data_IF_334692767842
#
_entry.id   IF_334692767842
#
_cell.length_a   1.000
_cell.length_b   1.000
_cell.length_c   1.000
_cell.angle_alpha   90.00
_cell.angle_beta   90.00
_cell.angle_gamma   90.00
#
_symmetry.space_group_name_H-M   'P 1'
#
loop_
_entity.id
_entity.type
_entity.pdbx_description
1 polymer ?
#
# COMPACT_ATOMS: atom_id res chain seq x y z
N UNK A 1 -52.34 -34.21 36.79
CA UNK A 1 -51.18 -33.46 36.88
C UNK A 1 -50.17 -33.97 35.81
N UNK A 2 -50.20 -34.72 34.92
CA UNK A 2 -49.15 -35.47 33.85
C UNK A 2 -49.25 -34.18 32.70
N UNK A 3 -50.67 -33.76 32.04
CA UNK A 3 -50.49 -32.67 31.19
C UNK A 3 -49.68 -31.36 31.14
N UNK A 4 -49.75 -30.73 32.57
CA UNK A 4 -49.12 -29.61 32.23
C UNK A 4 -47.55 -29.77 32.55
N UNK A 5 -46.77 -30.86 32.67
CA UNK A 5 -45.70 -30.98 32.76
C UNK A 5 -45.51 -30.95 31.12
N UNK A 6 -45.74 -31.61 30.28
CA UNK A 6 -45.36 -31.88 28.97
C UNK A 6 -45.45 -30.36 28.33
N UNK A 7 -47.02 -30.02 28.37
CA UNK A 7 -46.70 -28.49 27.91
C UNK A 7 -45.28 -27.63 28.26
N UNK A 8 -45.22 -27.73 29.43
CA UNK A 8 -43.54 -27.05 29.95
C UNK A 8 -42.52 -27.24 29.40
N UNK A 9 -42.39 -28.87 29.04
CA UNK A 9 -40.99 -29.23 28.46
C UNK A 9 -41.13 -28.59 27.14
N UNK A 10 -42.45 -28.89 26.47
CA UNK A 10 -42.33 -28.16 25.00
C UNK A 10 -42.40 -26.57 24.53
N UNK A 11 -42.98 -25.93 25.75
CA UNK A 11 -42.62 -24.54 25.53
C UNK A 11 -41.09 -24.42 25.80
N UNK A 12 -40.70 -25.03 26.83
CA UNK A 12 -39.16 -24.62 26.91
C UNK A 12 -38.30 -24.94 25.81
N UNK A 13 -38.46 -25.96 25.12
CA UNK A 13 -37.60 -26.33 24.14
C UNK A 13 -38.21 -25.66 23.03
N UNK A 14 -38.93 -25.38 22.64
CA UNK A 14 -39.29 -24.00 21.65
C UNK A 14 -38.84 -22.99 21.61
N UNK A 15 -38.69 -22.19 23.13
CA UNK A 15 -37.96 -21.18 23.35
C UNK A 15 -36.80 -21.24 23.22
N UNK A 16 -35.64 -22.48 23.60
CA UNK A 16 -34.22 -22.92 23.22
C UNK A 16 -34.06 -23.21 21.94
N UNK A 17 -34.91 -23.44 21.09
CA UNK A 17 -34.88 -23.91 19.56
C UNK A 17 -35.15 -22.21 19.32
N UNK A 18 -35.66 -21.38 19.54
CA UNK A 18 -36.02 -19.93 18.74
C UNK A 18 -34.73 -19.21 19.14
N UNK A 19 -34.34 -19.01 20.76
CA UNK A 19 -32.87 -18.98 20.58
C UNK A 19 -31.55 -19.27 20.16
N UNK A 20 -31.95 -20.48 19.79
CA UNK A 20 -30.70 -20.98 18.79
C UNK A 20 -30.44 -20.40 17.74
N UNK A 21 -31.85 -20.39 17.41
CA UNK A 21 -32.04 -20.07 15.47
C UNK A 21 -31.45 -18.90 15.83
N UNK A 22 -32.34 -17.58 16.71
CA UNK A 22 -32.12 -16.08 16.55
C UNK A 22 -30.47 -15.63 16.56
N UNK A 23 -29.87 -16.61 17.70
CA UNK A 23 -28.15 -16.74 17.77
C UNK A 23 -27.64 -16.85 16.16
N UNK A 24 -28.08 -17.80 15.40
CA UNK A 24 -27.34 -17.87 13.90
C UNK A 24 -27.76 -17.29 13.10
N UNK A 25 -29.02 -16.51 13.39
CA UNK A 25 -29.21 -15.14 12.08
C UNK A 25 -29.09 -13.94 12.40
N UNK A 26 -27.79 -13.60 13.11
CA UNK A 26 -27.78 -12.59 13.54
C UNK A 26 -25.55 -12.75 12.93
N UNK A 27 -25.41 -13.63 12.09
CA UNK A 27 -24.04 -14.06 11.77
C UNK A 27 -24.34 -13.09 10.29
N UNK A 28 -24.69 -11.49 10.34
CA UNK A 28 -24.22 -10.82 8.59
C UNK A 28 -22.95 -10.91 8.77
N UNK A 29 -22.40 -11.90 7.84
CA UNK A 29 -21.64 -11.66 6.83
C UNK A 29 -20.63 -9.84 6.61
N UNK A 30 -20.84 -9.28 7.77
CA UNK A 30 -20.12 -7.88 7.23
C UNK A 30 -18.79 -8.49 6.75
N UNK A 31 -18.56 -7.91 5.81
CA UNK A 31 -17.58 -8.03 4.70
C UNK A 31 -16.45 -7.21 5.58
N UNK A 32 -15.80 -7.58 5.43
CA UNK A 32 -14.31 -7.40 6.66
C UNK A 32 -13.80 -5.76 5.81
N UNK A 33 -13.85 -4.68 6.28
CA UNK A 33 -13.49 -3.88 5.71
C UNK A 33 -12.43 -3.61 4.98
N UNK A 34 -13.09 -3.14 3.77
CA UNK A 34 -11.57 -2.92 2.87
C UNK A 34 -11.14 -1.33 3.24
N UNK A 35 -9.83 -1.32 3.48
CA UNK A 35 -9.01 -0.34 3.53
C UNK A 35 -8.58 0.04 1.96
N UNK A 36 -8.58 1.19 1.59
CA UNK A 36 -7.81 1.89 0.80
C UNK A 36 -6.72 2.49 1.09
N UNK A 37 -5.63 3.07 0.39
CA UNK A 37 -4.40 4.16 0.34
C UNK A 37 -4.92 5.62 0.07
N UNK A 38 -4.84 6.25 1.21
CA UNK A 38 -5.03 7.47 0.24
C UNK A 38 -3.83 8.01 -0.12
N UNK A 39 -4.31 8.61 -1.97
CA UNK A 39 -2.80 8.87 -2.16
C UNK A 39 -2.09 10.19 -2.08
N UNK A 40 -0.97 10.46 -2.56
CA UNK A 40 -0.42 11.73 -2.71
C UNK A 40 -0.68 12.37 -4.49
N UNK A 41 -1.11 14.03 -3.50
CA UNK A 41 -1.50 15.03 -4.72
C UNK A 41 -2.67 14.42 -5.79
N UNK A 42 -3.41 13.44 -5.10
CA UNK A 42 -4.62 12.90 -5.93
C UNK A 42 -5.32 12.79 -5.12
N UNK A 43 -7.09 13.10 -5.34
CA UNK A 43 -8.13 13.08 -4.08
C UNK A 43 -8.85 11.78 -3.91
N UNK A 44 -9.08 10.83 -2.98
CA UNK A 44 -9.45 9.54 -2.72
C UNK A 44 -11.13 10.06 -1.95
N UNK A 45 -12.68 9.60 -2.63
CA UNK A 45 -13.91 10.06 -2.36
C UNK A 45 -13.90 8.87 -0.79
N UNK A 46 -14.32 9.84 0.05
CA UNK A 46 -15.01 9.25 1.31
C UNK A 46 -16.59 8.82 2.07
N UNK A 47 -16.77 8.25 2.38
CA UNK A 47 -18.36 8.59 2.76
C UNK A 47 -19.01 10.36 2.98
N UNK A 48 -18.03 11.01 3.45
CA UNK A 48 -18.63 12.13 3.76
C UNK A 48 -17.81 13.19 3.29
N UNK A 49 -17.10 13.60 1.82
CA UNK A 49 -16.42 14.20 1.77
C UNK A 49 -14.88 13.77 0.70
N UNK A 50 -13.90 14.05 0.63
CA UNK A 50 -12.68 13.47 -0.23
C UNK A 50 -11.77 13.84 0.91
N UNK A 51 -10.40 12.77 0.90
CA UNK A 51 -9.21 13.02 1.00
C UNK A 51 -8.02 12.97 0.49
N UNK A 52 -6.74 13.27 1.08
CA UNK A 52 -5.89 13.23 0.32
C UNK A 52 -4.58 13.81 0.72
N UNK A 53 -3.20 13.35 0.80
CA UNK A 53 -1.70 14.05 0.95
C UNK A 53 -1.63 14.92 0.26
N UNK A 54 -1.26 15.96 0.81
CA UNK A 54 -0.35 16.94 0.11
C UNK A 54 0.81 17.64 0.68
N UNK A 55 1.68 18.06 -0.06
CA UNK A 55 2.69 18.68 0.23
C UNK A 55 2.40 20.09 1.51
N UNK A 56 3.13 20.16 2.45
CA UNK A 56 2.56 21.53 2.97
C UNK A 56 4.19 21.61 3.93
N UNK A 57 4.54 22.62 4.04
CA UNK A 57 6.39 22.88 4.41
C UNK A 57 6.98 21.91 3.96
N UNK A 58 7.45 21.09 2.87
CA UNK A 58 8.27 20.33 2.21
C UNK A 58 7.90 18.68 2.92
N UNK A 59 6.94 18.27 3.34
CA UNK A 59 6.15 17.27 4.10
C UNK A 59 5.04 16.95 3.80
N UNK A 60 4.62 15.49 3.23
CA UNK A 60 3.66 15.10 3.54
C UNK A 60 2.59 15.03 4.62
N UNK A 61 1.24 15.58 4.34
CA UNK A 61 0.25 16.01 5.31
C UNK A 61 -1.04 15.37 5.12
N UNK A 62 -1.85 15.03 5.60
CA UNK A 62 -3.30 14.30 5.68
C UNK A 62 -4.16 15.22 5.83
N UNK A 63 -5.26 15.78 4.75
CA UNK A 63 -6.15 16.70 4.83
C UNK A 63 -7.79 15.78 4.96
N UNK A 64 -8.53 15.96 5.15
CA UNK A 64 -9.62 16.10 4.76
C UNK A 64 -10.77 16.67 4.60
N UNK A 65 -11.53 16.43 3.38
CA UNK A 65 -12.06 17.68 3.17
C UNK A 65 -13.59 17.53 3.14
N UNK A 66 -14.03 17.73 4.12
CA UNK A 66 -15.72 17.64 4.30
C UNK A 66 -16.79 18.06 3.40
N UNK A 67 -18.04 17.34 2.77
CA UNK A 67 -18.60 17.79 1.77
C UNK A 67 -18.88 19.11 1.89
N UNK A 68 -19.80 19.22 3.50
CA UNK A 68 -20.15 20.22 4.11
C UNK A 68 -19.08 20.94 5.18
N UNK A 69 -18.42 22.21 4.84
CA UNK A 69 -17.65 22.58 6.50
C UNK A 69 -16.06 23.01 5.59
N UNK A 70 -15.34 23.11 6.42
CA UNK A 70 -13.53 23.54 6.23
C UNK A 70 -12.79 22.11 6.62
N UNK A 71 -11.78 22.61 5.43
CA UNK A 71 -10.96 21.60 5.03
C UNK A 71 -10.28 21.26 6.63
N UNK A 72 -10.35 20.09 7.23
CA UNK A 72 -9.58 19.11 8.32
C UNK A 72 -7.99 18.58 8.52
N UNK A 73 -6.98 19.45 8.64
CA UNK A 73 -5.90 19.33 8.56
C UNK A 73 -5.48 18.04 9.03
N UNK A 74 -5.68 16.15 9.00
CA UNK A 74 -5.25 15.64 10.03
C UNK A 74 -4.28 15.69 11.33
N UNK A 75 -2.88 15.69 9.60
CA UNK A 75 -1.56 15.61 10.63
C UNK A 75 -0.99 17.45 11.02
N UNK A 76 -0.63 17.64 11.76
CA UNK A 76 0.27 19.06 11.98
C UNK A 76 1.54 18.96 11.57
N UNK A 77 2.33 17.60 11.48
CA UNK A 77 3.43 17.11 10.91
C UNK A 77 3.71 16.49 9.83
N UNK A 78 4.88 15.83 9.51
CA UNK A 78 5.11 14.71 8.74
C UNK A 78 3.83 13.33 8.83
N UNK A 79 2.94 13.37 7.92
CA UNK A 79 2.45 12.10 7.51
C UNK A 79 3.15 10.86 6.95
N UNK A 80 3.43 9.63 7.05
CA UNK A 80 4.49 8.56 6.83
C UNK A 80 3.37 7.70 6.37
N UNK A 81 2.28 7.88 5.81
CA UNK A 81 0.92 7.02 5.18
C UNK A 81 -0.29 7.19 5.35
N UNK A 82 -0.95 7.01 4.78
CA UNK A 82 -2.47 6.65 5.31
C UNK A 82 -3.87 5.74 4.68
N UNK A 83 -4.32 5.29 5.47
CA UNK A 83 -5.44 4.13 4.85
C UNK A 83 -6.75 4.33 5.74
N UNK A 84 -7.87 4.46 4.93
CA UNK A 84 -9.27 4.71 5.29
C UNK A 84 -10.21 3.53 4.72
N UNK A 85 -11.29 3.13 5.42
CA UNK A 85 -12.36 2.16 4.88
C UNK A 85 -13.43 3.27 4.28
N UNK A 86 -13.21 4.39 4.36
CA UNK A 86 -14.42 5.40 3.89
C UNK A 86 -14.81 5.96 4.99
N UNK A 87 -14.81 5.87 6.35
CA UNK A 87 -15.11 6.43 7.56
C UNK A 87 -14.27 6.40 8.89
N UNK A 88 -12.86 5.58 8.89
CA UNK A 88 -11.99 5.67 9.48
C UNK A 88 -10.85 6.13 8.69
N UNK A 89 -9.99 6.94 9.09
CA UNK A 89 -8.54 7.39 8.61
C UNK A 89 -7.65 6.45 9.66
N UNK A 90 -6.89 5.73 9.04
CA UNK A 90 -5.94 4.96 10.02
C UNK A 90 -4.55 5.93 9.14
N UNK A 91 -3.82 6.30 10.01
CA UNK A 91 -2.49 7.01 9.22
C UNK A 91 -1.03 6.68 10.32
N UNK A 92 -0.19 7.53 10.10
CA UNK A 92 1.13 7.31 10.70
C UNK A 92 1.83 8.93 10.49
N UNK A 93 2.10 8.99 11.99
CA UNK A 93 2.52 10.63 11.77
C UNK A 93 3.97 10.80 12.42
N UNK A 94 4.59 11.31 11.77
CA UNK A 94 5.97 11.62 12.69
C UNK A 94 6.08 13.62 13.42
N UNK A 95 7.51 13.25 14.42
CA UNK A 95 7.37 15.43 14.62
C UNK A 95 8.04 15.68 13.84
N UNK A 96 8.73 15.51 12.89
CA UNK A 96 9.93 16.56 11.94
C UNK A 96 9.68 15.50 10.40
N UNK A 97 10.38 16.09 9.69
CA UNK A 97 10.55 15.73 7.87
C UNK A 97 11.35 14.30 8.12
N UNK A 98 12.58 14.21 9.14
CA UNK A 98 13.34 12.81 9.17
C UNK A 98 13.04 12.20 10.70
N UNK A 99 11.58 12.26 10.92
CA UNK A 99 10.99 11.85 12.02
C UNK A 99 12.18 10.35 12.68
N UNK A 100 12.29 9.99 14.11
CA UNK A 100 12.75 9.46 14.82
C UNK A 100 12.40 8.26 15.41
N UNK A 101 10.84 8.76 15.71
CA UNK A 101 9.80 8.29 16.07
C UNK A 101 8.31 8.45 15.10
N UNK A 102 7.40 7.66 15.43
CA UNK A 102 6.40 7.49 14.28
C UNK A 102 5.15 6.86 14.85
N UNK A 103 4.46 7.77 15.34
CA UNK A 103 2.77 7.34 15.73
C UNK A 103 1.63 6.82 14.75
N UNK A 104 1.10 5.74 15.20
CA UNK A 104 0.13 5.45 14.50
C UNK A 104 -1.49 5.98 15.29
N UNK A 105 -2.21 6.83 14.32
CA UNK A 105 -3.41 7.20 14.73
C UNK A 105 -4.84 6.58 14.41
N UNK A 106 -5.68 6.90 14.99
CA UNK A 106 -7.00 6.54 14.10
C UNK A 106 -7.66 7.87 14.12
N UNK A 107 -8.35 8.38 13.06
CA UNK A 107 -9.26 9.32 13.17
C UNK A 107 -10.70 8.55 12.81
N UNK A 108 -12.06 9.19 13.18
CA UNK A 108 -13.29 8.91 13.30
C UNK A 108 -13.89 9.99 12.58
N UNK A 109 -14.45 10.00 11.23
CA UNK A 109 -14.82 10.89 10.72
C UNK A 109 -16.34 11.38 11.17
N UNK A 110 -17.16 10.40 11.56
CA UNK A 110 -18.68 11.11 11.72
C UNK A 110 -18.50 12.22 13.19
N UNK A 111 -17.38 11.41 14.33
CA UNK A 111 -17.05 12.24 15.80
C UNK A 111 -16.25 13.10 15.87
N UNK A 112 -15.58 13.36 14.60
CA UNK A 112 -14.36 14.33 14.54
C UNK A 112 -13.11 13.76 15.13
N UNK A 113 -12.82 12.57 16.66
CA UNK A 113 -12.43 12.23 17.13
C UNK A 113 -11.00 11.50 16.79
N UNK A 114 -9.93 11.74 16.97
CA UNK A 114 -8.58 10.86 17.12
C UNK A 114 -7.91 10.35 18.14
N UNK A 115 -7.61 9.03 17.94
CA UNK A 115 -7.14 8.07 18.64
C UNK A 115 -5.76 7.65 18.67
N UNK A 116 -4.47 8.18 19.40
CA UNK A 116 -3.05 7.21 19.08
C UNK A 116 -3.80 6.05 19.53
N UNK A 117 -2.41 5.16 18.64
CA UNK A 117 -2.78 3.84 18.99
C UNK A 117 -1.55 3.42 19.24
N UNK A 118 -0.30 3.67 19.04
CA UNK A 118 0.99 2.90 19.26
C UNK A 118 2.08 4.16 18.62
N UNK A 119 2.90 3.80 19.34
CA UNK A 119 4.33 4.95 19.24
C UNK A 119 5.58 3.45 18.65
N UNK A 120 6.11 3.92 17.18
CA UNK A 120 7.12 3.03 16.82
C UNK A 120 8.40 4.07 17.39
N UNK A 121 9.10 4.07 17.55
CA UNK A 121 10.87 4.45 18.39
C UNK A 121 11.92 4.14 16.70
N UNK A 122 11.27 4.52 15.67
CA UNK A 122 12.12 4.81 15.06
C UNK A 122 11.34 5.64 13.81
N UNK A 123 11.80 5.49 12.22
CA UNK A 123 11.08 6.05 11.66
C UNK A 123 10.53 5.19 10.13
N UNK A 124 9.11 5.28 10.04
CA UNK A 124 8.25 4.20 9.01
C UNK A 124 7.29 4.87 8.66
N UNK A 125 7.31 4.10 7.75
CA UNK A 125 6.00 4.42 6.97
C UNK A 125 4.99 3.61 7.11
N UNK A 126 3.34 3.65 6.93
CA UNK A 126 2.67 2.80 6.84
C UNK A 126 2.43 2.26 5.77
N UNK A 127 2.73 1.03 5.54
CA UNK A 127 2.75 0.22 4.09
C UNK A 127 1.82 -0.41 3.60
N UNK A 128 0.68 -0.84 4.69
CA UNK A 128 -0.40 -1.14 4.38
C UNK A 128 -0.97 -2.06 5.43
N UNK A 129 -2.63 -2.52 4.48
CA UNK A 129 -3.06 -3.13 5.53
C UNK A 129 -3.22 -4.61 5.43
N UNK A 130 -3.09 -5.95 6.12
CA UNK A 130 -4.13 -7.27 5.77
C UNK A 130 -4.30 -8.27 7.11
N UNK A 131 -5.18 -8.74 6.92
CA UNK A 131 -5.58 -9.21 7.92
C UNK A 131 -5.78 -9.18 9.47
N UNK A 132 -6.25 -7.93 9.22
CA UNK A 132 -6.41 -6.84 10.57
C UNK A 132 -5.53 -6.34 10.93
N UNK A 133 -4.39 -6.41 10.22
CA UNK A 133 -3.11 -5.29 10.76
C UNK A 133 -2.85 -4.22 9.97
N UNK A 134 -2.50 -3.16 10.65
CA UNK A 134 -1.80 -2.19 10.05
C UNK A 134 -0.35 -2.59 10.29
N UNK A 135 0.73 -2.64 8.85
CA UNK A 135 1.77 -2.63 8.46
C UNK A 135 2.72 -1.50 8.65
N UNK A 136 3.97 -1.20 9.10
CA UNK A 136 4.64 -0.03 9.41
C UNK A 136 5.95 -0.71 8.84
N UNK A 137 6.59 -0.16 8.33
CA UNK A 137 7.93 -0.47 7.42
C UNK A 137 9.07 0.73 7.87
N UNK A 138 10.04 0.54 8.27
CA UNK A 138 11.44 1.06 8.82
C UNK A 138 11.78 1.83 7.51
N UNK A 139 12.41 2.97 7.76
CA UNK A 139 13.14 4.20 6.60
C UNK A 139 14.65 4.41 7.14
N UNK A 140 14.96 4.49 6.11
CA UNK A 140 16.55 5.11 6.14
C UNK A 140 17.84 3.57 5.84
N UNK A 141 18.66 3.99 6.57
CA UNK A 141 20.21 3.15 6.48
C UNK A 141 20.09 2.09 7.77
N UNK A 142 20.73 1.23 7.72
CA UNK A 142 20.93 -0.04 8.58
C UNK A 142 19.91 -1.24 8.50
N UNK A 143 19.55 -1.90 10.03
CA UNK A 143 18.57 -2.75 10.33
C UNK A 143 17.29 -2.65 9.96
N UNK A 144 16.38 -2.98 9.31
CA UNK A 144 15.11 -2.59 8.80
C UNK A 144 14.23 -3.84 9.18
N UNK A 145 13.22 -3.16 9.81
CA UNK A 145 12.22 -4.22 10.42
C UNK A 145 10.54 -3.98 10.01
N UNK A 146 9.20 -5.37 9.96
CA UNK A 146 8.33 -4.75 9.57
C UNK A 146 8.11 -4.92 10.71
N UNK A 147 6.87 -3.75 11.49
CA UNK A 147 5.88 -3.70 12.44
C UNK A 147 4.23 -3.94 12.16
N UNK A 148 4.12 -4.51 12.59
CA UNK A 148 2.20 -5.40 12.45
C UNK A 148 1.47 -4.41 13.93
N UNK A 149 0.86 -3.89 13.49
CA UNK A 149 -0.02 -3.15 14.95
C UNK A 149 -1.28 -4.17 14.36
N UNK A 150 -2.09 -5.00 15.27
CA UNK A 150 -3.37 -5.74 15.33
C UNK A 150 -4.69 -4.72 15.87
N UNK A 151 -5.62 -4.80 15.19
CA UNK A 151 -6.65 -4.00 15.06
C UNK A 151 -7.32 -4.52 16.13
N UNK A 152 -7.84 -5.87 16.48
CA UNK A 152 -8.77 -6.45 17.60
C UNK A 152 -7.75 -6.66 18.32
N UNK A 153 -6.46 -7.04 18.61
CA UNK A 153 -5.38 -7.26 19.77
C UNK A 153 -5.35 -5.96 20.46
N UNK A 154 -4.66 -4.54 19.31
CA UNK A 154 -4.59 -3.50 20.12
C UNK A 154 -2.74 -4.32 19.91
N UNK A 155 -2.43 -4.72 20.02
CA UNK A 155 -0.90 -5.23 20.23
C UNK A 155 -0.36 -5.13 18.82
N UNK A 156 1.08 -4.70 19.42
CA UNK A 156 2.33 -4.40 18.36
C UNK A 156 3.46 -5.60 18.21
N UNK A 157 3.72 -6.05 16.90
CA UNK A 157 4.76 -6.93 16.94
C UNK A 157 6.11 -6.24 15.69
N UNK A 158 6.34 -6.79 15.80
CA UNK A 158 8.05 -6.39 15.11
C UNK A 158 8.77 -7.70 14.41
N UNK A 159 9.03 -7.56 13.15
CA UNK A 159 9.83 -8.84 12.48
C UNK A 159 11.27 -8.03 11.64
N UNK A 160 12.30 -8.25 12.04
CA UNK A 160 13.72 -7.80 11.17
C UNK A 160 13.35 -8.20 9.70
N UNK A 161 13.39 -7.67 8.81
CA UNK A 161 13.69 -7.59 7.55
C UNK A 161 14.85 -7.86 6.40
N UNK A 162 14.93 -9.32 6.16
CA UNK A 162 16.65 -9.39 5.10
C UNK A 162 16.01 -8.88 3.83
N UNK A 163 16.59 -8.02 3.33
CA UNK A 163 16.52 -7.76 1.88
C UNK A 163 17.50 -9.03 1.12
N UNK A 164 16.54 -8.95 -0.07
CA UNK A 164 17.21 -9.56 -1.18
C UNK A 164 18.33 -8.38 -2.48
N UNK A 165 18.28 -7.27 -1.89
CA UNK A 165 18.87 -6.37 -2.56
C UNK A 165 20.40 -6.27 -2.38
N UNK A 166 20.94 -5.91 -3.30
CA UNK A 166 22.46 -5.30 -3.36
C UNK A 166 23.53 -4.66 -2.57
N UNK A 167 22.19 -3.21 -2.79
CA UNK A 167 22.76 -1.95 -1.47
C UNK A 167 21.55 -1.61 -0.73
N UNK A 168 21.58 -2.31 0.75
CA UNK A 168 20.57 -2.28 1.51
C UNK A 168 20.25 -0.65 2.06
N UNK A 169 20.93 0.04 1.40
CA UNK A 169 20.64 1.59 1.80
C UNK A 169 20.16 1.96 0.77
N UNK A 170 19.60 1.54 -0.42
CA UNK A 170 18.97 2.26 -1.49
C UNK A 170 17.18 1.63 -1.80
N UNK A 171 16.99 1.09 -0.66
CA UNK A 171 15.86 0.39 -0.55
C UNK A 171 14.53 1.17 -0.40
N UNK A 172 13.55 0.83 -1.21
CA UNK A 172 12.52 1.93 -1.58
C UNK A 172 11.43 1.28 -1.44
N UNK A 173 10.60 1.39 -0.75
CA UNK A 173 9.21 0.87 -0.80
C UNK A 173 8.63 1.73 -1.56
N UNK A 174 7.49 0.98 -2.86
CA UNK A 174 7.08 2.16 -3.73
C UNK A 174 5.64 2.09 -3.54
N UNK A 175 4.76 1.34 -3.05
CA UNK A 175 3.28 0.78 -2.40
C UNK A 175 2.69 -0.08 -2.18
N UNK A 176 1.67 0.05 -1.81
CA UNK A 176 0.84 -1.12 -1.17
C UNK A 176 -0.37 -1.88 -1.64
N UNK A 177 -0.28 -3.50 -2.04
CA UNK A 177 -1.34 -3.61 -2.48
C UNK A 177 -2.61 -3.64 -2.12
N UNK A 178 -3.82 -4.05 -2.64
CA UNK A 178 -5.17 -4.13 -2.02
C UNK A 178 -5.48 -5.79 -1.28
N UNK A 179 -4.19 -6.08 -1.55
CA UNK A 179 -4.96 -7.49 -0.41
C UNK A 179 -3.51 -7.13 0.85
N UNK A 180 -2.97 -6.00 0.83
CA UNK A 180 -2.01 -6.27 2.05
C UNK A 180 -0.36 -6.87 1.89
N UNK A 181 -0.34 -7.00 0.52
CA UNK A 181 1.15 -7.40 0.41
C UNK A 181 1.80 -5.95 -0.39
N UNK A 182 2.83 -5.82 -0.55
CA UNK A 182 3.70 -4.81 -0.64
C UNK A 182 4.71 -4.75 -1.89
N UNK A 183 4.78 -3.91 -2.72
CA UNK A 183 5.92 -3.79 -3.98
C UNK A 183 6.77 -2.87 -2.89
N UNK A 184 8.41 -3.50 -3.21
CA UNK A 184 9.30 -3.45 -2.98
C UNK A 184 10.67 -3.40 -3.59
N UNK A 185 10.78 -2.21 -4.23
CA UNK A 185 11.88 -1.61 -5.16
C UNK A 185 13.18 -2.00 -4.46
N UNK A 186 14.43 -2.27 -5.00
CA UNK A 186 15.54 -2.41 -3.79
C UNK A 186 16.53 -3.18 -5.17
N UNK A 187 18.17 -1.94 -5.06
CA UNK A 187 19.13 -2.33 -6.05
C UNK A 187 19.10 -3.79 -5.99
N UNK A 188 19.70 -3.90 -6.64
CA UNK A 188 20.31 -5.71 -7.20
C UNK A 188 21.42 -5.48 -8.17
N UNK A 189 22.08 -4.66 -8.45
CA UNK A 189 22.27 -4.30 -10.12
C UNK A 189 23.30 -3.41 -9.16
N UNK A 190 24.63 -3.53 -9.81
CA UNK A 190 25.95 -3.05 -9.56
C UNK A 190 26.47 -1.55 -10.58
N UNK A 191 26.00 -1.70 -11.99
CA UNK A 191 26.23 -1.16 -13.36
C UNK A 191 25.16 0.31 -13.42
N UNK A 192 24.81 0.80 -11.98
CA UNK A 192 24.05 1.94 -12.73
C UNK A 192 24.77 3.53 -12.97
N UNK A 193 26.03 3.90 -13.49
CA UNK A 193 26.74 5.11 -13.57
C UNK A 193 26.20 5.28 -14.95
N UNK A 194 26.11 4.53 -15.70
CA UNK A 194 26.19 5.03 -17.48
C UNK A 194 24.67 5.04 -17.67
N UNK A 195 23.36 4.33 -17.41
CA UNK A 195 22.34 4.72 -18.14
C UNK A 195 21.65 6.13 -17.05
N UNK A 196 21.91 6.26 -15.83
CA UNK A 196 21.99 7.35 -15.29
C UNK A 196 21.96 8.54 -15.67
N UNK A 197 23.18 8.76 -16.27
CA UNK A 197 23.49 10.32 -16.56
C UNK A 197 23.09 10.24 -18.01
N UNK A 198 23.03 9.33 -19.01
CA UNK A 198 22.40 9.40 -20.21
C UNK A 198 20.92 9.76 -20.30
N UNK A 199 20.03 8.98 -19.37
CA UNK A 199 18.41 8.48 -19.39
C UNK A 199 18.18 9.20 -18.01
N UNK A 200 18.83 9.72 -17.10
CA UNK A 200 18.07 10.17 -15.63
C UNK A 200 17.45 8.87 -15.13
N UNK A 201 17.67 7.28 -15.53
CA UNK A 201 16.98 6.21 -14.91
C UNK A 201 17.81 5.90 -14.15
N UNK A 202 17.33 5.18 -13.12
CA UNK A 202 18.19 4.09 -11.87
C UNK A 202 17.31 2.59 -12.31
N UNK A 203 18.06 1.50 -12.86
CA UNK A 203 17.33 0.21 -12.87
C UNK A 203 17.90 -0.11 -11.70
N UNK A 204 16.73 -0.69 -11.42
CA UNK A 204 16.14 -1.35 -10.02
C UNK A 204 15.22 -3.04 -10.38
N UNK A 205 15.47 -3.72 -9.25
CA UNK A 205 14.27 -5.13 -9.40
C UNK A 205 13.19 -4.83 -8.61
N UNK A 206 11.98 -5.17 -8.72
CA UNK A 206 10.86 -4.98 -8.55
C UNK A 206 10.44 -6.69 -7.54
N UNK A 207 10.21 -6.44 -6.36
CA UNK A 207 10.06 -7.72 -5.23
C UNK A 207 8.32 -7.67 -4.94
N UNK A 208 7.39 -8.15 -4.35
CA UNK A 208 6.73 -8.22 -3.74
C UNK A 208 6.93 -8.77 -2.39
N UNK A 209 6.85 -8.14 -1.10
CA UNK A 209 6.36 -8.71 -0.45
C UNK A 209 5.39 -9.12 0.82
N UNK A 210 4.80 -10.46 0.87
CA UNK A 210 4.02 -10.80 2.20
C UNK A 210 4.85 -9.99 3.34
N UNK A 211 3.97 -9.46 4.44
CA UNK A 211 4.14 -8.85 5.23
C UNK A 211 4.27 -10.20 6.39
N UNK A 212 2.90 -11.17 6.27
CA UNK A 212 2.48 -12.25 7.39
C UNK A 212 3.20 -12.98 7.05
N UNK A 213 3.66 -13.99 5.91
CA UNK A 213 4.65 -14.52 5.53
C UNK A 213 6.53 -14.14 5.65
N UNK A 214 6.84 -12.84 5.54
CA UNK A 214 7.77 -12.25 4.95
C UNK A 214 8.80 -12.03 4.27
N UNK A 215 7.91 -13.71 2.90
CA UNK A 215 8.46 -13.64 1.95
C UNK A 215 8.84 -12.75 0.72
N UNK A 216 9.82 -12.73 0.46
CA UNK A 216 9.96 -11.99 -1.07
C UNK A 216 9.80 -12.33 -2.45
N UNK A 217 9.03 -11.83 -3.60
CA UNK A 217 9.09 -12.61 -4.84
C UNK A 217 9.38 -11.86 -5.76
N UNK A 218 10.33 -11.90 -6.46
CA UNK A 218 11.11 -11.43 -7.30
C UNK A 218 9.43 -11.36 -8.56
N UNK A 219 9.69 -10.12 -8.90
CA UNK A 219 8.66 -9.70 -9.99
C UNK A 219 9.98 -9.28 -11.46
N UNK A 220 10.52 -8.59 -11.69
CA UNK A 220 11.66 -8.80 -12.61
C UNK A 220 13.27 -8.14 -12.13
N UNK A 221 13.37 -7.73 -12.46
CA UNK A 221 14.93 -7.30 -13.07
C UNK A 221 15.26 -6.35 -13.61
N UNK A 222 16.09 -5.47 -13.70
CA UNK A 222 16.23 -4.11 -14.81
C UNK A 222 15.16 -3.63 -14.86
N UNK A 223 14.15 -2.88 -13.87
CA UNK A 223 13.75 -1.96 -14.34
C UNK A 223 13.35 -1.13 -14.05
N UNK A 224 12.69 0.08 -14.91
CA UNK A 224 13.02 1.26 -14.74
C UNK A 224 11.97 2.35 -14.08
N UNK A 225 10.50 1.55 -14.23
CA UNK A 225 9.80 2.44 -13.57
C UNK A 225 8.09 1.38 -13.64
N UNK A 226 7.51 1.67 -12.66
CA UNK A 226 6.38 0.34 -12.44
C UNK A 226 4.86 1.28 -11.72
N UNK A 227 3.86 0.59 -12.24
CA UNK A 227 2.79 1.28 -11.79
C UNK A 227 1.38 0.19 -11.26
N UNK A 228 1.02 0.28 -10.26
CA UNK A 228 -0.64 -0.13 -10.33
C UNK A 228 -1.61 0.19 -10.98
N UNK A 229 -2.33 -0.45 -11.91
CA UNK A 229 -3.69 -0.07 -12.37
C UNK A 229 -4.90 -0.27 -12.19
N UNK A 230 -4.69 -1.68 -11.62
CA UNK A 230 -5.79 -2.44 -11.03
C UNK A 230 -5.60 -3.57 -10.28
N UNK A 231 -6.46 -3.93 -9.53
CA UNK A 231 -6.64 -4.66 -7.87
C UNK A 231 -5.25 -5.96 -7.93
N UNK A 232 -5.14 -6.54 -8.62
CA UNK A 232 -4.50 -8.07 -9.47
C UNK A 232 -3.34 -7.67 -10.15
N UNK A 233 -2.95 -6.48 -10.54
CA UNK A 233 -2.05 -5.80 -11.86
C UNK A 233 -0.64 -5.08 -11.45
N UNK A 234 0.48 -5.36 -11.89
CA UNK A 234 1.62 -4.67 -11.61
C UNK A 234 2.03 -4.41 -13.09
N UNK A 235 1.79 -2.71 -13.89
CA UNK A 235 2.39 -2.69 -15.25
C UNK A 235 3.94 -2.36 -14.89
N UNK A 236 4.66 -2.63 -15.70
CA UNK A 236 5.93 -1.96 -15.24
C UNK A 236 6.94 -2.35 -16.59
N UNK A 237 8.37 -1.20 -16.78
CA UNK A 237 8.92 -1.36 -17.79
C UNK A 237 10.14 -2.31 -17.45
N UNK A 238 10.79 -3.04 -18.00
CA UNK A 238 12.38 -3.72 -17.98
C UNK A 238 13.21 -2.94 -19.45
N UNK A 239 13.95 -2.99 -19.37
CA UNK A 239 15.05 -2.53 -20.28
C UNK A 239 15.82 -3.52 -20.67
N UNK A 240 16.91 -3.40 -22.03
CA UNK A 240 17.87 -4.21 -22.08
C UNK A 240 18.84 -3.20 -23.39
N UNK A 241 19.31 -3.95 -23.70
CA UNK A 241 20.62 -3.69 -24.50
C UNK A 241 21.64 -2.55 -23.82
N UNK A 242 22.34 -1.60 -24.80
CA UNK A 242 23.54 -1.00 -24.67
C UNK A 242 22.89 0.65 -24.28
N UNK A 243 23.99 1.45 -23.35
CA UNK A 243 23.14 2.89 -23.55
C UNK A 243 23.22 3.75 -24.72
N UNK A 244 23.71 2.86 -25.88
CA UNK A 244 23.77 3.54 -27.16
C UNK A 244 22.32 3.20 -28.08
N UNK A 245 22.15 1.68 -27.50
CA UNK A 245 21.06 0.93 -28.11
C UNK A 245 19.67 0.66 -27.20
N UNK A 246 19.57 1.32 -26.41
CA UNK A 246 18.58 0.44 -25.51
C UNK A 246 17.32 0.23 -25.74
N UNK A 247 16.63 -0.87 -25.40
CA UNK A 247 15.12 -1.37 -25.80
C UNK A 247 14.51 -1.38 -24.44
N UNK A 248 13.23 -0.57 -24.43
CA UNK A 248 11.87 -0.57 -23.01
C UNK A 248 11.05 -1.99 -23.47
N UNK A 249 10.69 -2.89 -22.95
CA UNK A 249 9.75 -3.81 -22.87
C UNK A 249 8.43 -3.17 -22.00
N UNK A 250 7.20 -3.14 -21.98
CA UNK A 250 6.07 -3.39 -20.98
C UNK A 250 6.18 -4.77 -20.85
N UNK A 251 5.71 -4.25 -19.79
CA UNK A 251 4.89 -5.70 -18.86
C UNK A 251 3.84 -5.75 -17.73
N UNK A 252 3.28 -7.07 -17.81
CA UNK A 252 1.58 -6.76 -17.21
C UNK A 252 2.04 -8.51 -16.32
N UNK A 253 1.76 -7.95 -14.84
CA UNK A 253 1.95 -8.98 -13.78
C UNK A 253 1.13 -9.17 -13.42
N UNK A 254 0.34 -10.45 -12.76
CA UNK A 254 -0.53 -10.74 -12.36
C UNK A 254 -0.02 -11.00 -11.00
N UNK A 255 -0.93 -10.53 -10.30
CA UNK A 255 -0.01 -10.48 -8.73
C UNK A 255 -0.72 -12.59 -7.78
N UNK A 256 -1.77 -12.52 -8.19
CA UNK A 256 -2.63 -13.85 -7.83
C UNK A 256 -1.89 -14.64 -8.28
N UNK A 257 -1.65 -15.29 -9.90
CA UNK A 257 -1.48 -15.94 -10.39
C UNK A 257 -0.12 -16.23 -10.59
N UNK A 258 0.97 -14.86 -10.51
CA UNK A 258 2.30 -14.94 -10.55
C UNK A 258 2.60 -15.06 -12.47
N UNK A 259 1.66 -15.01 -13.08
CA UNK A 259 1.86 -14.44 -14.86
C UNK A 259 1.79 -13.29 -14.91
N UNK A 260 3.30 -13.21 -16.00
CA UNK A 260 3.66 -12.14 -16.59
C UNK A 260 3.51 -12.35 -17.99
N UNK A 261 3.25 -11.34 -18.80
CA UNK A 261 3.32 -10.97 -20.55
C UNK A 261 3.30 -9.92 -20.89
N UNK A 262 3.97 -9.95 -22.13
CA UNK A 262 4.45 -8.75 -22.69
C UNK A 262 3.01 -7.53 -23.00
N UNK A 263 3.13 -6.26 -23.08
CA UNK A 263 2.49 -5.17 -23.35
C UNK A 263 2.82 -4.75 -24.66
N UNK A 264 2.05 -4.79 -25.84
CA UNK A 264 2.68 -4.05 -27.17
C UNK A 264 3.50 -4.38 -27.35
N UNK A 265 4.81 -3.92 -28.24
CA UNK A 265 5.86 -3.89 -29.01
C UNK A 265 7.29 -3.80 -27.87
N UNK A 266 8.48 -4.18 -28.30
CA UNK A 266 9.56 -3.68 -27.74
C UNK A 266 9.77 -1.88 -28.25
N UNK A 267 10.20 -0.95 -27.38
CA UNK A 267 10.39 0.67 -28.09
C UNK A 267 11.79 0.59 -27.87
N UNK A 268 12.37 1.73 -28.98
CA UNK A 268 13.78 2.02 -28.67
C UNK A 268 13.48 3.55 -27.77
N UNK A 269 14.45 3.09 -26.70
CA UNK A 269 14.07 4.13 -25.77
C UNK A 269 14.15 3.33 -24.47
N UNK A 270 14.04 4.40 -23.18
CA UNK A 270 13.74 3.87 -21.97
C UNK A 270 12.71 4.27 -21.69
N UNK A 271 11.81 3.63 -21.11
CA UNK A 271 10.34 4.36 -20.28
C UNK A 271 11.08 4.41 -19.19
N UNK A 272 10.11 5.84 -18.95
CA UNK A 272 10.94 6.45 -17.87
C UNK A 272 9.62 6.70 -16.75
N UNK A 273 8.69 6.89 -17.40
CA UNK A 273 7.11 6.85 -16.54
C UNK A 273 5.81 6.45 -16.98
N UNK A 274 4.94 6.27 -15.95
CA UNK A 274 3.43 5.66 -16.73
C UNK A 274 2.62 7.08 -16.33
N UNK A 275 2.03 7.08 -17.11
CA UNK A 275 0.49 8.31 -16.85
C UNK A 275 -0.87 7.71 -17.69
N UNK A 276 -1.70 7.12 -16.95
CA UNK A 276 -2.99 6.48 -17.55
C UNK A 276 -2.44 5.58 -18.06
N UNK A 277 -3.10 5.32 -19.31
CA UNK A 277 -2.74 4.48 -20.29
C UNK A 277 -1.59 4.72 -21.22
N UNK A 278 -0.87 5.58 -20.84
CA UNK A 278 0.49 5.59 -21.91
C UNK A 278 1.55 5.64 -21.00
N UNK A 279 2.34 5.54 -21.54
CA UNK A 279 3.91 5.47 -21.18
C UNK A 279 5.13 6.54 -21.73
N UNK A 280 5.81 7.35 -20.92
CA UNK A 280 6.62 8.29 -21.74
C UNK A 280 8.13 7.22 -22.12
N UNK A 281 8.99 7.40 -23.15
CA UNK A 281 9.99 7.26 -23.23
C UNK A 281 10.67 8.26 -23.94
N UNK A 282 12.29 8.58 -23.42
CA UNK A 282 13.52 9.08 -24.10
C UNK A 282 13.80 8.00 -24.97
N UNK A 283 14.08 8.65 -25.88
CA UNK A 283 15.06 7.99 -26.79
C UNK A 283 16.49 8.03 -27.13
N UNK A 284 17.16 7.41 -28.17
CA UNK A 284 18.41 7.57 -28.24
C UNK A 284 19.10 9.08 -28.39
N UNK A 285 18.36 10.14 -28.79
CA UNK A 285 18.51 11.20 -29.15
C UNK A 285 19.03 12.11 -27.94
N UNK A 286 17.77 11.89 -26.39
CA UNK A 286 17.20 12.43 -25.95
C UNK A 286 15.95 12.66 -25.89
N UNK A 287 15.48 12.46 -27.02
CA UNK A 287 13.69 13.40 -27.17
C UNK A 287 12.97 12.04 -26.40
N UNK A 288 11.65 12.97 -26.01
CA UNK A 288 11.06 12.31 -25.31
C UNK A 288 9.59 12.26 -26.21
N UNK A 289 8.81 10.47 -25.92
CA UNK A 289 7.87 10.58 -26.84
C UNK A 289 6.87 9.74 -25.65
N UNK A 290 5.57 10.01 -25.88
CA UNK A 290 4.64 9.31 -25.39
C UNK A 290 4.48 7.90 -26.28
N UNK A 291 3.29 6.95 -25.94
CA UNK A 291 3.20 6.08 -26.55
C UNK A 291 1.62 5.48 -25.42
N UNK A 292 0.84 4.90 -26.17
CA UNK A 292 -0.11 4.17 -25.40
C UNK A 292 0.11 2.83 -25.68
N UNK A 293 -0.10 2.31 -24.16
CA UNK A 293 -0.12 0.95 -23.88
C UNK A 293 -0.94 -0.21 -23.56
N UNK A 294 -1.93 0.21 -23.67
CA UNK A 294 -3.44 -0.12 -23.12
C UNK A 294 -4.56 0.46 -24.88
#
# INVERSE_FOLDING_TARGET
MKKNAFIRKTVLLLVTIISVLGLQLVSVNAKAPTYQQVPTMAYLKVESGQAYLSYANSAPQLFYEPMNGETVRLTQKICTGAWTDGKIFYYASGNRKEPTKVSLYKYTIKTGKTEKLCTINKNCDLVGYSKNNFYLHTMGSGKQYLYAYNLKTKKITSKRIAYPVYNKNDVIGTGSLSDGRYIFVGDTYSGYSEFSGKYNCYPHSIYILDPVSQKFRLVSKMVTTETTKEKNLIYYASFSGTTSKPYSQIWKYNIKTGKKSAVGKKYSGIVYSFYKDSAYIIDQKGESKTVRYK
#
